data_IF_720496553197
#
_entry.id   IF_720496553197
#
_cell.length_a   1.000
_cell.length_b   1.000
_cell.length_c   1.000
_cell.angle_alpha   90.00
_cell.angle_beta   90.00
_cell.angle_gamma   90.00
#
_symmetry.space_group_name_H-M   'P 1'
#
loop_
_entity.id
_entity.type
_entity.pdbx_description
1 polymer ?
#
# COMPACT_ATOMS: atom_id res chain seq x y z
N UNK A 1 31.82 -8.36 -35.74
CA UNK A 1 30.64 -7.70 -35.51
C UNK A 1 30.18 -7.19 -33.78
N UNK A 2 29.36 -5.88 -34.48
CA UNK A 2 28.99 -5.31 -32.98
C UNK A 2 28.07 -6.94 -32.45
N UNK A 3 28.55 -7.17 -31.06
CA UNK A 3 27.57 -7.95 -30.00
C UNK A 3 26.30 -6.97 -29.87
N UNK A 4 24.96 -7.60 -30.39
CA UNK A 4 23.77 -7.08 -29.76
C UNK A 4 23.64 -6.79 -28.44
N UNK A 5 23.70 -5.30 -27.75
CA UNK A 5 23.41 -5.01 -26.81
C UNK A 5 21.97 -5.38 -25.81
N UNK A 6 21.75 -6.41 -25.73
CA UNK A 6 20.75 -5.93 -24.84
C UNK A 6 20.28 -5.44 -23.52
N UNK A 7 20.94 -5.07 -22.63
CA UNK A 7 20.99 -4.10 -21.77
C UNK A 7 20.51 -2.99 -22.14
N UNK A 8 20.84 -2.17 -23.44
CA UNK A 8 20.70 -1.22 -24.28
C UNK A 8 19.34 -1.14 -24.88
N UNK A 9 19.25 -1.87 -25.32
CA UNK A 9 17.44 -2.17 -25.62
C UNK A 9 16.33 -2.54 -25.17
N UNK A 10 16.63 -2.99 -23.74
CA UNK A 10 15.80 -3.21 -23.01
C UNK A 10 15.63 -2.17 -22.17
N UNK A 11 16.42 -1.11 -21.59
CA UNK A 11 16.20 0.16 -21.76
C UNK A 11 15.52 0.85 -22.80
N UNK A 12 15.39 1.05 -23.58
CA UNK A 12 14.84 1.78 -24.94
C UNK A 12 13.90 1.06 -25.24
N UNK A 13 13.29 0.05 -25.23
CA UNK A 13 11.82 0.11 -25.47
C UNK A 13 11.37 -0.24 -23.76
N UNK A 14 11.54 -0.78 -22.83
CA UNK A 14 10.52 0.23 -21.57
C UNK A 14 10.80 1.63 -21.90
N UNK A 15 11.57 2.46 -22.07
CA UNK A 15 10.88 4.10 -21.99
C UNK A 15 10.26 4.06 -23.62
N UNK A 16 10.12 3.05 -24.25
CA UNK A 16 9.27 3.49 -25.66
C UNK A 16 7.94 3.11 -25.18
N UNK A 17 7.76 1.83 -24.62
CA UNK A 17 6.22 1.04 -24.15
C UNK A 17 5.69 2.04 -23.07
N UNK A 18 6.37 3.30 -22.37
CA UNK A 18 5.99 4.04 -20.86
C UNK A 18 5.58 4.99 -21.56
N UNK A 19 6.04 5.38 -23.03
CA UNK A 19 5.72 6.72 -23.79
C UNK A 19 4.56 6.62 -24.21
N UNK A 20 3.98 5.41 -25.48
CA UNK A 20 3.32 4.74 -26.05
C UNK A 20 1.74 4.73 -24.97
N UNK A 21 2.39 4.21 -23.35
CA UNK A 21 1.15 3.85 -22.52
C UNK A 21 0.96 5.78 -22.18
N UNK A 22 1.91 6.66 -22.00
CA UNK A 22 1.46 7.64 -21.26
C UNK A 22 0.77 8.40 -22.63
N UNK A 23 1.16 8.13 -23.74
CA UNK A 23 0.63 9.40 -24.60
C UNK A 23 -0.97 8.52 -24.63
N UNK A 24 -1.33 7.18 -24.77
CA UNK A 24 -2.64 6.96 -25.21
C UNK A 24 -3.39 7.13 -23.68
N UNK A 25 -3.01 7.31 -22.91
CA UNK A 25 -3.97 7.37 -21.24
C UNK A 25 -4.42 9.40 -21.71
N UNK A 26 -2.81 9.95 -21.87
CA UNK A 26 -2.85 11.51 -21.57
C UNK A 26 -3.77 11.68 -23.10
N UNK A 27 -4.40 10.89 -23.88
CA UNK A 27 -4.71 11.20 -25.00
C UNK A 27 -6.80 11.27 -24.45
N UNK A 28 -6.72 9.83 -24.27
CA UNK A 28 -7.91 9.68 -23.74
C UNK A 28 -8.56 9.95 -22.15
N UNK A 29 -7.82 10.66 -21.00
CA UNK A 29 -8.02 11.74 -19.77
C UNK A 29 -9.34 11.65 -19.87
N UNK A 30 -9.60 11.10 -18.66
CA UNK A 30 -10.76 12.10 -18.17
C UNK A 30 -11.17 13.19 -17.99
N UNK A 31 -12.11 14.16 -18.86
CA UNK A 31 -11.18 15.50 -18.64
C UNK A 31 -11.99 16.22 -16.97
N UNK A 32 -13.31 15.42 -16.42
CA UNK A 32 -13.77 16.16 -15.36
C UNK A 32 -13.67 14.72 -14.64
N UNK A 33 -14.77 14.03 -13.65
CA UNK A 33 -14.81 13.53 -13.27
C UNK A 33 -15.59 12.11 -13.47
N UNK A 34 -14.93 10.88 -13.49
CA UNK A 34 -15.32 9.73 -13.43
C UNK A 34 -16.80 8.76 -12.54
N UNK A 35 -16.92 7.89 -12.44
CA UNK A 35 -17.89 7.00 -11.88
C UNK A 35 -17.26 6.70 -10.39
N UNK A 36 -18.11 6.24 -9.45
CA UNK A 36 -17.80 5.50 -8.48
C UNK A 36 -17.42 6.79 -7.36
N UNK A 37 -15.84 6.20 -6.94
CA UNK A 37 -15.63 7.52 -5.45
C UNK A 37 -14.58 8.89 -6.49
N UNK A 38 -14.29 8.76 -7.35
CA UNK A 38 -13.53 9.74 -8.16
C UNK A 38 -13.63 11.29 -7.89
N UNK A 39 -15.14 11.46 -7.33
CA UNK A 39 -15.38 12.71 -7.52
C UNK A 39 -15.03 13.19 -6.19
N UNK A 40 -15.16 12.27 -4.96
CA UNK A 40 -14.38 12.33 -3.79
C UNK A 40 -13.06 12.33 -3.37
N UNK A 41 -12.28 11.20 -4.55
CA UNK A 41 -10.86 11.50 -4.72
C UNK A 41 -10.24 12.63 -4.85
N UNK A 42 -11.00 13.24 -5.69
CA UNK A 42 -10.18 14.53 -6.46
C UNK A 42 -10.60 15.54 -5.58
N UNK A 43 -11.67 16.00 -5.05
CA UNK A 43 -12.28 16.61 -3.98
C UNK A 43 -11.50 16.82 -2.97
N UNK A 44 -11.28 15.85 -2.23
CA UNK A 44 -10.60 15.71 -0.59
C UNK A 44 -9.02 15.68 -1.40
N UNK A 45 -8.24 15.30 -2.44
CA UNK A 45 -7.09 15.60 -2.60
C UNK A 45 -6.54 17.16 -2.99
N UNK A 46 -7.36 17.99 -3.31
CA UNK A 46 -7.82 19.31 -4.13
C UNK A 46 -7.40 20.03 -2.66
N UNK A 47 -8.00 19.84 -1.62
CA UNK A 47 -7.54 20.55 -0.60
C UNK A 47 -7.19 19.79 0.95
N UNK A 48 -6.91 18.34 0.51
CA UNK A 48 -5.95 17.27 1.81
C UNK A 48 -7.36 17.52 2.53
N UNK A 49 -8.53 17.06 2.48
CA UNK A 49 -9.53 16.66 3.23
C UNK A 49 -9.75 15.00 3.45
N UNK A 50 -10.52 14.56 4.42
CA UNK A 50 -10.29 13.67 5.01
C UNK A 50 -12.07 12.76 4.27
N UNK A 51 -11.66 12.10 3.03
CA UNK A 51 -12.53 10.99 2.76
C UNK A 51 -13.13 9.90 3.39
N UNK A 52 -13.45 8.78 2.44
CA UNK A 52 -14.41 7.47 3.52
C UNK A 52 -13.25 6.99 3.99
N UNK A 53 -13.51 5.79 5.08
CA UNK A 53 -12.91 5.07 5.46
C UNK A 53 -12.48 3.56 4.50
N UNK A 54 -11.20 3.35 4.22
CA UNK A 54 -10.25 3.29 5.35
C UNK A 54 -9.07 4.29 4.66
N UNK A 55 -9.69 5.35 4.01
CA UNK A 55 -8.95 5.96 3.33
C UNK A 55 -7.39 6.08 2.69
N UNK A 56 -7.00 6.94 1.68
CA UNK A 56 -6.34 7.07 0.95
C UNK A 56 -4.99 8.49 0.65
N UNK A 57 -4.37 8.38 2.04
CA UNK A 57 -3.80 9.79 2.50
C UNK A 57 -2.57 9.88 1.55
N UNK A 58 -1.84 9.03 1.44
CA UNK A 58 -0.20 9.32 0.22
C UNK A 58 -1.26 9.84 -1.24
N UNK A 59 -2.06 8.87 -1.79
CA UNK A 59 -3.03 9.35 -3.07
C UNK A 59 -3.31 10.78 -3.16
N UNK A 60 -4.50 11.34 -1.64
CA UNK A 60 -4.52 12.36 -1.72
C UNK A 60 -3.37 13.97 -1.31
N UNK A 61 -2.40 13.42 -0.83
CA UNK A 61 -0.94 14.08 -1.05
C UNK A 61 -0.27 14.06 -2.77
N UNK A 62 -0.63 13.15 -3.20
CA UNK A 62 0.22 13.37 -4.78
C UNK A 62 -0.43 14.10 -5.33
N UNK A 63 -2.23 13.41 -4.96
CA UNK A 63 -3.06 14.07 -5.98
C UNK A 63 -3.02 15.96 -5.65
N UNK A 64 -2.91 16.07 -4.24
CA UNK A 64 -3.17 17.65 -3.98
C UNK A 64 -1.73 18.37 -4.79
N UNK A 65 -0.51 17.65 -5.09
CA UNK A 65 0.92 18.43 -5.72
C UNK A 65 0.75 18.29 -7.06
N UNK A 66 -0.18 17.26 -7.90
CA UNK A 66 -0.56 17.40 -9.09
C UNK A 66 -1.94 19.11 -9.63
N UNK A 67 -2.34 18.92 -8.49
CA UNK A 67 -3.75 20.08 -8.47
C UNK A 67 -3.19 21.10 -8.65
N UNK A 68 -1.95 21.54 -8.20
CA UNK A 68 -1.07 22.93 -8.01
C UNK A 68 -0.40 23.04 -9.22
N UNK A 69 -0.37 22.22 -10.48
CA UNK A 69 0.30 21.87 -11.81
C UNK A 69 -0.58 23.46 -12.20
N UNK A 70 -2.04 23.26 -12.21
CA UNK A 70 -3.33 24.69 -12.64
C UNK A 70 -3.56 25.68 -11.91
N UNK A 71 -3.69 26.54 -12.43
CA UNK A 71 -4.46 27.36 -11.45
C UNK A 71 -6.03 27.66 -11.98
N UNK A 72 -6.15 26.90 -12.81
CA UNK A 72 -7.67 27.07 -13.96
C UNK A 72 -8.50 25.81 -12.88
N UNK A 73 -9.70 26.13 -12.27
CA UNK A 73 -10.47 25.32 -11.51
C UNK A 73 -10.90 24.15 -12.22
N UNK A 74 -11.36 23.90 -13.61
CA UNK A 74 -11.86 23.09 -14.23
C UNK A 74 -11.10 22.36 -14.80
N UNK A 75 -9.45 22.80 -14.59
CA UNK A 75 -8.67 21.88 -14.76
C UNK A 75 -8.31 21.26 -13.92
N UNK A 76 -8.66 21.17 -12.81
CA UNK A 76 -8.11 20.67 -11.66
C UNK A 76 -8.17 18.81 -11.44
N UNK A 77 -9.37 18.65 -11.91
CA UNK A 77 -10.19 17.16 -11.70
C UNK A 77 -9.03 16.59 -12.91
N UNK A 78 -8.76 16.79 -14.17
CA UNK A 78 -7.65 16.08 -15.18
C UNK A 78 -6.16 16.20 -15.18
N UNK A 79 -5.52 17.10 -13.71
CA UNK A 79 -4.34 16.93 -13.18
C UNK A 79 -4.24 15.51 -12.45
N UNK A 80 -5.55 15.60 -11.51
CA UNK A 80 -5.45 14.51 -10.83
C UNK A 80 -5.90 13.06 -11.56
N UNK A 81 -6.39 13.11 -12.39
CA UNK A 81 -6.56 11.80 -13.46
C UNK A 81 -5.53 11.47 -13.87
N UNK A 82 -4.55 12.97 -14.45
CA UNK A 82 -3.30 13.03 -14.81
C UNK A 82 -2.09 12.00 -14.37
N UNK A 83 -2.28 12.30 -12.75
CA UNK A 83 -1.30 11.68 -11.65
C UNK A 83 -1.88 9.70 -11.99
N UNK A 84 -3.33 9.56 -12.36
CA UNK A 84 -3.27 8.36 -12.79
C UNK A 84 -3.02 7.97 -13.78
N UNK A 85 -2.50 8.80 -14.66
CA UNK A 85 -2.00 7.89 -16.16
C UNK A 85 -0.85 7.74 -16.44
N UNK A 86 -0.07 8.87 -15.17
CA UNK A 86 1.90 8.70 -15.05
C UNK A 86 1.95 7.30 -14.35
N UNK A 87 1.17 7.46 -13.17
CA UNK A 87 1.58 6.12 -12.05
C UNK A 87 1.24 4.79 -13.31
N UNK A 88 0.23 4.50 -14.22
CA UNK A 88 -0.21 3.63 -14.80
C UNK A 88 0.83 3.87 -16.25
N UNK A 89 1.38 4.79 -16.77
CA UNK A 89 2.63 4.82 -17.68
C UNK A 89 3.56 3.78 -17.09
N UNK A 90 3.94 4.12 -15.60
CA UNK A 90 5.07 3.29 -14.95
C UNK A 90 5.03 2.15 -14.75
N UNK A 91 3.32 1.86 -14.40
CA UNK A 91 3.49 0.42 -14.42
C UNK A 91 3.62 -0.67 -15.53
N UNK A 92 3.38 0.04 -17.09
CA UNK A 92 3.79 -0.70 -18.25
C UNK A 92 5.21 -0.98 -18.25
N UNK A 93 5.94 0.55 -17.99
CA UNK A 93 7.85 0.30 -17.88
C UNK A 93 7.79 -0.76 -17.23
N UNK A 94 7.26 -0.74 -15.98
CA UNK A 94 8.26 -2.24 -14.67
C UNK A 94 7.29 -3.30 -15.00
N UNK A 95 6.40 -3.74 -15.85
CA UNK A 95 5.88 -4.91 -16.45
C UNK A 95 6.71 -4.99 -17.55
N UNK A 96 7.14 -4.43 -18.17
CA UNK A 96 7.78 -4.84 -19.63
C UNK A 96 9.26 -5.14 -18.37
N UNK A 97 9.77 -4.36 -18.12
CA UNK A 97 10.84 -4.94 -17.65
C UNK A 97 11.23 -6.28 -16.82
N UNK A 98 10.15 -6.23 -15.94
CA UNK A 98 9.86 -7.62 -15.08
C UNK A 98 9.63 -8.79 -16.04
N UNK A 99 8.68 -8.69 -16.93
CA UNK A 99 8.68 -9.94 -18.25
C UNK A 99 10.12 -10.23 -18.79
N UNK A 100 10.78 -8.90 -19.39
CA UNK A 100 12.20 -9.41 -19.60
C UNK A 100 13.23 -9.90 -18.82
N UNK A 101 13.17 -9.52 -17.32
CA UNK A 101 13.63 -10.37 -16.63
C UNK A 101 13.56 -12.06 -16.57
N UNK A 102 12.34 -12.34 -15.83
CA UNK A 102 11.43 -13.23 -16.11
C UNK A 102 11.82 -14.09 -16.89
N UNK A 103 11.49 -13.85 -18.41
CA UNK A 103 12.45 -14.37 -19.57
C UNK A 103 13.72 -14.71 -19.73
N UNK A 104 14.07 -13.30 -19.17
CA UNK A 104 15.83 -13.72 -19.78
C UNK A 104 16.31 -15.20 -18.28
N UNK A 105 15.63 -15.37 -17.13
CA UNK A 105 15.74 -16.20 -16.42
C UNK A 105 15.36 -17.53 -16.91
N UNK A 106 14.39 -17.91 -17.99
CA UNK A 106 13.85 -18.77 -18.47
C UNK A 106 15.20 -19.55 -19.86
N UNK A 107 16.36 -18.95 -19.85
CA UNK A 107 16.91 -19.31 -20.89
C UNK A 107 17.93 -20.16 -20.74
N UNK A 108 18.28 -21.19 -21.04
CA UNK A 108 19.72 -21.97 -20.73
C UNK A 108 20.80 -21.51 -20.48
N UNK A 109 21.20 -20.61 -20.76
CA UNK A 109 22.66 -19.41 -20.30
C UNK A 109 21.70 -18.18 -20.45
N UNK A 110 21.28 -17.73 -19.20
CA UNK A 110 21.32 -16.28 -18.95
C UNK A 110 22.06 -15.51 -19.54
N UNK A 111 23.75 -15.58 -19.31
CA UNK A 111 24.47 -14.29 -19.32
C UNK A 111 25.20 -14.11 -20.65
N UNK A 112 24.90 -15.27 -21.72
CA UNK A 112 25.69 -15.16 -23.11
C UNK A 112 24.25 -15.52 -23.61
N UNK A 113 23.31 -14.10 -24.07
CA UNK A 113 22.15 -14.43 -25.07
C UNK A 113 22.79 -13.85 -26.55
N UNK A 114 21.77 -15.42 -27.60
CA UNK A 114 22.36 -15.04 -28.87
C UNK A 114 21.55 -13.61 -29.12
N UNK A 115 21.58 -13.40 -30.52
CA UNK A 115 20.64 -11.80 -30.73
C UNK A 115 19.39 -12.73 -31.50
N UNK A 116 19.44 -13.85 -31.69
CA UNK A 116 17.57 -14.26 -31.61
C UNK A 116 17.01 -14.12 -30.27
N UNK A 117 17.92 -14.77 -29.35
CA UNK A 117 17.09 -14.91 -27.96
C UNK A 117 17.02 -13.54 -27.60
N UNK A 118 17.69 -12.60 -27.88
CA UNK A 118 17.45 -11.22 -27.60
C UNK A 118 16.25 -10.66 -27.80
N UNK A 119 16.50 -10.86 -28.99
CA UNK A 119 14.99 -10.18 -29.63
C UNK A 119 13.60 -10.92 -29.29
N UNK A 120 14.03 -12.30 -28.85
CA UNK A 120 12.46 -12.85 -28.56
C UNK A 120 12.50 -12.68 -27.12
N UNK A 121 13.20 -12.51 -26.32
CA UNK A 121 12.88 -11.65 -24.85
C UNK A 121 12.47 -10.53 -24.63
N UNK A 122 13.20 -9.23 -25.96
CA UNK A 122 12.15 -8.04 -26.12
C UNK A 122 11.06 -7.91 -26.37
N UNK A 123 10.78 -8.80 -27.65
CA UNK A 123 9.64 -8.71 -28.32
C UNK A 123 8.25 -9.34 -27.27
N UNK A 124 8.43 -10.43 -26.30
CA UNK A 124 7.34 -10.80 -25.88
C UNK A 124 7.60 -9.83 -24.46
N UNK A 125 8.64 -9.06 -23.84
CA UNK A 125 8.33 -8.13 -23.52
C UNK A 125 7.29 -6.74 -23.75
N UNK A 126 7.64 -6.18 -25.09
CA UNK A 126 6.84 -5.85 -25.68
C UNK A 126 5.56 -5.86 -26.04
N UNK A 127 5.59 -7.07 -26.66
CA UNK A 127 3.85 -7.55 -26.82
C UNK A 127 3.42 -7.55 -25.71
N UNK A 128 3.89 -8.39 -24.59
CA UNK A 128 3.06 -8.04 -22.92
C UNK A 128 2.41 -7.04 -22.77
N UNK A 129 3.61 -5.91 -22.28
CA UNK A 129 3.82 -5.07 -21.53
C UNK A 129 2.57 -3.77 -22.92
N UNK A 130 2.40 -3.75 -23.91
CA UNK A 130 0.94 -3.47 -24.86
C UNK A 130 0.05 -3.57 -24.90
N UNK A 131 0.11 -5.31 -24.84
CA UNK A 131 -1.20 -6.45 -24.38
C UNK A 131 -2.20 -5.51 -22.83
N UNK A 132 -1.39 -5.53 -22.31
CA UNK A 132 -1.88 -4.39 -21.13
C UNK A 132 -2.40 -3.52 -21.19
N UNK A 133 -1.33 -2.28 -21.80
CA UNK A 133 -1.48 -1.41 -21.85
C UNK A 133 -3.23 -0.98 -22.51
N UNK A 134 -3.46 -1.87 -23.40
CA UNK A 134 -4.61 -1.58 -24.40
C UNK A 134 -5.59 -2.40 -23.57
N UNK A 135 -5.50 -2.94 -22.59
CA UNK A 135 -6.78 -3.96 -21.89
C UNK A 135 -7.64 -2.79 -21.36
N UNK A 136 -8.92 -3.31 -21.70
CA UNK A 136 -10.22 -2.66 -21.14
C UNK A 136 -9.91 -2.05 -19.38
N UNK A 137 -10.17 -2.55 -18.67
CA UNK A 137 -9.85 -2.57 -17.08
C UNK A 137 -8.80 -2.17 -16.66
N UNK A 138 -7.75 -2.06 -17.48
CA UNK A 138 -6.23 -1.33 -16.84
C UNK A 138 -6.45 0.19 -17.21
N UNK A 139 -7.09 0.28 -18.66
CA UNK A 139 -7.06 1.48 -19.38
C UNK A 139 -8.31 2.19 -18.65
N UNK A 140 -9.63 1.91 -18.79
CA UNK A 140 -10.39 2.64 -17.63
C UNK A 140 -9.72 3.01 -16.17
N UNK A 141 -9.13 2.14 -15.61
CA UNK A 141 -8.85 2.87 -14.21
C UNK A 141 -7.38 3.84 -14.29
N UNK A 142 -6.84 4.15 -15.76
CA UNK A 142 -5.32 5.18 -15.69
C UNK A 142 -6.10 6.00 -16.42
N UNK A 143 -6.79 6.48 -16.39
CA UNK A 143 -7.82 7.29 -17.20
C UNK A 143 -8.21 8.62 -15.99
N UNK A 144 -8.74 7.82 -15.00
CA UNK A 144 -9.24 8.53 -14.05
C UNK A 144 -8.59 8.74 -12.68
N UNK A 145 -9.37 9.51 -11.84
CA UNK A 145 -8.43 9.97 -10.64
C UNK A 145 -9.01 8.56 -9.32
N UNK A 146 -8.37 7.93 -9.62
CA UNK A 146 -8.90 6.51 -8.94
C UNK A 146 -7.70 5.93 -8.05
N UNK A 147 -7.65 5.07 -7.02
CA UNK A 147 -6.63 4.72 -6.38
C UNK A 147 -5.80 3.80 -7.22
N UNK A 148 -6.94 2.70 -7.52
CA UNK A 148 -6.24 1.43 -8.73
C UNK A 148 -5.07 1.87 -9.67
N UNK A 149 -5.06 2.97 -10.33
CA UNK A 149 -3.74 3.17 -10.91
C UNK A 149 -2.43 2.75 -10.29
N UNK A 150 -2.31 3.93 -8.76
CA UNK A 150 -1.51 4.03 -8.43
C UNK A 150 -0.92 2.97 -7.41
N UNK A 151 -1.84 1.55 -7.25
CA UNK A 151 -2.11 0.83 -6.17
C UNK A 151 -1.17 -0.40 -7.66
N UNK A 152 -1.42 -0.33 -8.58
CA UNK A 152 -0.81 -0.81 -9.66
C UNK A 152 0.47 -0.64 -9.85
N UNK A 153 0.85 0.39 -10.01
CA UNK A 153 2.62 1.11 -10.29
C UNK A 153 2.78 0.65 -8.69
N UNK A 154 2.68 0.95 -7.59
CA UNK A 154 2.96 0.15 -6.13
C UNK A 154 3.13 -0.98 -6.64
N UNK A 155 2.49 -1.87 -7.13
CA UNK A 155 2.68 -3.83 -7.24
C UNK A 155 3.65 -4.15 -7.84
N UNK A 156 3.42 -3.42 -9.36
CA UNK A 156 4.65 -3.58 -10.19
C UNK A 156 5.93 -3.41 -9.98
N UNK A 157 6.19 -1.94 -9.28
CA UNK A 157 7.51 -1.45 -8.51
C UNK A 157 8.05 -2.36 -7.89
N UNK A 158 6.92 -3.27 -6.74
CA UNK A 158 7.58 -3.89 -6.03
C UNK A 158 8.20 -5.23 -5.92
N UNK A 159 7.37 -5.57 -7.14
CA UNK A 159 7.81 -6.99 -8.33
C UNK A 159 8.96 -6.71 -8.67
N UNK A 160 9.49 -6.02 -9.51
CA UNK A 160 10.34 -5.41 -10.07
C UNK A 160 11.85 -4.99 -9.10
N UNK A 161 11.51 -4.61 -7.99
CA UNK A 161 12.17 -4.53 -6.70
C UNK A 161 12.63 -5.63 -6.48
N UNK A 162 11.84 -6.44 -5.88
CA UNK A 162 11.78 -7.92 -5.63
C UNK A 162 12.76 -8.77 -6.64
N UNK A 163 12.88 -8.53 -7.99
CA UNK A 163 13.83 -9.34 -8.98
C UNK A 163 15.41 -8.44 -8.59
N UNK A 164 14.96 -7.23 -8.05
CA UNK A 164 16.54 -6.37 -8.63
C UNK A 164 16.73 -6.85 -6.73
N UNK A 165 16.29 -7.09 -6.15
CA UNK A 165 16.87 -7.39 -4.62
C UNK A 165 17.39 -8.88 -4.83
N UNK A 166 16.82 -9.93 -5.56
CA UNK A 166 17.62 -11.39 -5.89
C UNK A 166 18.63 -11.40 -6.29
N UNK A 167 18.75 -10.29 -7.21
CA UNK A 167 20.29 -10.43 -8.06
C UNK A 167 21.37 -9.84 -7.08
N UNK A 168 20.67 -8.97 -6.24
CA UNK A 168 21.82 -8.34 -5.94
C UNK A 168 22.13 -8.52 -3.96
N UNK A 169 21.31 -9.56 -3.41
CA UNK A 169 21.51 -10.10 -2.04
C UNK A 169 22.35 -10.82 -1.41
N UNK A 170 22.87 -10.95 -2.75
CA UNK A 170 24.49 -11.69 -2.25
C UNK A 170 25.69 -10.86 -1.92
N UNK A 171 25.16 -9.88 -2.39
CA UNK A 171 26.34 -8.39 -2.34
C UNK A 171 26.44 -7.93 -1.19
N UNK A 172 27.63 -6.95 -1.17
CA UNK A 172 27.74 -5.97 0.09
C UNK A 172 26.32 -5.21 -0.08
N UNK A 173 26.03 -4.65 0.90
CA UNK A 173 24.99 -3.88 0.76
C UNK A 173 23.45 -4.55 -0.05
N UNK A 174 23.14 -5.56 -0.41
CA UNK A 174 22.07 -6.00 -1.15
C UNK A 174 21.00 -5.97 -0.43
N UNK A 175 21.00 -5.91 1.49
CA UNK A 175 19.86 -5.43 2.00
C UNK A 175 19.20 -4.58 1.40
N UNK A 176 19.64 -2.97 1.30
CA UNK A 176 19.23 -2.11 0.75
C UNK A 176 18.04 -2.12 -0.27
N UNK A 177 17.63 -2.99 -0.93
CA UNK A 177 16.50 -3.56 -1.76
C UNK A 177 15.74 -3.66 -1.09
N UNK A 178 15.63 -4.82 0.12
CA UNK A 178 15.05 -4.97 0.49
C UNK A 178 14.04 -4.18 1.59
N UNK A 179 14.65 -2.96 2.35
CA UNK A 179 14.80 -1.77 3.08
C UNK A 179 13.88 -1.01 2.14
N UNK A 180 14.32 -0.79 1.20
CA UNK A 180 13.16 -0.11 0.28
C UNK A 180 12.06 -0.50 -0.60
N UNK A 181 11.45 -1.81 -0.58
CA UNK A 181 10.54 -3.18 -0.30
C UNK A 181 9.92 -2.32 0.53
N UNK A 182 10.42 -2.67 1.90
CA UNK A 182 9.73 -2.52 3.22
C UNK A 182 8.98 -1.12 3.00
N UNK A 183 9.53 -0.36 2.64
CA UNK A 183 9.18 1.57 2.84
C UNK A 183 7.98 1.11 1.37
N UNK A 184 8.47 0.82 0.67
CA UNK A 184 7.19 1.16 -0.04
C UNK A 184 5.64 0.04 0.07
N UNK A 185 6.27 -0.63 0.77
CA UNK A 185 5.16 -1.90 1.39
C UNK A 185 4.41 -0.40 2.46
N UNK A 186 5.07 -0.20 3.19
CA UNK A 186 4.24 1.30 4.12
C UNK A 186 4.03 2.02 3.60
N UNK A 187 4.08 2.59 2.10
CA UNK A 187 3.20 3.43 1.42
C UNK A 187 2.01 3.33 0.50
N UNK A 188 2.37 2.19 0.33
CA UNK A 188 1.49 1.24 -0.34
C UNK A 188 -0.58 1.01 0.49
N UNK A 189 0.02 1.15 2.10
CA UNK A 189 -1.41 1.27 2.84
C UNK A 189 -2.11 3.00 2.83
N UNK A 190 -1.10 3.85 2.48
CA UNK A 190 -1.70 5.32 1.75
C UNK A 190 -2.32 5.34 0.46
N UNK A 191 -2.35 4.57 -0.19
CA UNK A 191 -3.01 4.12 -1.56
C UNK A 191 -4.00 3.38 -1.50
N UNK A 192 -3.35 1.78 -1.28
CA UNK A 192 -4.83 0.88 -1.56
C UNK A 192 -3.80 -0.65 -1.37
N UNK A 193 -4.60 -1.21 -0.25
CA UNK A 193 -3.95 -2.84 0.20
C UNK A 193 -4.06 -3.80 -1.25
N UNK A 194 -4.35 -3.01 -1.93
CA UNK A 194 -4.11 -4.53 -3.58
C UNK A 194 -2.49 -4.52 -3.64
N UNK A 195 -2.37 -3.48 -3.50
CA UNK A 195 -0.61 -3.87 -4.06
C UNK A 195 0.16 -4.25 -3.02
N UNK A 196 -0.22 -4.91 -1.97
CA UNK A 196 0.74 -5.69 -0.84
C UNK A 196 0.24 -7.24 -1.23
N UNK A 197 -1.02 -7.79 -2.11
CA UNK A 197 -1.01 -9.17 -2.74
C UNK A 197 0.37 -9.39 -3.63
N UNK A 198 1.68 -8.48 -3.64
CA UNK A 198 2.64 -9.22 -4.55
C UNK A 198 3.71 -9.50 -3.41
N UNK A 199 3.82 -9.39 -1.99
CA UNK A 199 4.45 -10.17 -0.94
C UNK A 199 4.72 -11.18 -1.01
N UNK A 200 3.65 -12.36 -1.11
CA UNK A 200 4.12 -13.88 -1.15
C UNK A 200 4.93 -13.84 -2.15
N UNK A 201 5.06 -12.99 -3.64
CA UNK A 201 6.04 -13.06 -4.91
C UNK A 201 7.15 -13.04 -4.34
N UNK A 202 7.16 -11.63 -3.84
CA UNK A 202 8.46 -11.13 -3.01
C UNK A 202 9.29 -12.44 -1.98
N UNK A 203 8.62 -13.19 -1.09
CA UNK A 203 8.55 -14.37 -0.59
C UNK A 203 9.40 -15.84 -1.21
N UNK A 204 9.03 -15.06 -1.93
CA UNK A 204 9.18 -16.86 -3.04
C UNK A 204 10.20 -16.80 -4.16
N UNK A 205 10.93 -15.33 -4.09
CA UNK A 205 11.64 -14.66 -4.62
C UNK A 205 12.49 -15.08 -4.10
N UNK A 206 12.78 -14.69 -2.32
CA UNK A 206 13.73 -15.14 -1.70
C UNK A 206 13.92 -16.61 -1.64
N UNK A 207 12.95 -17.33 -1.52
CA UNK A 207 12.72 -19.05 -0.93
C UNK A 207 13.78 -19.62 -2.12
N UNK A 208 13.40 -18.86 -3.57
CA UNK A 208 14.07 -19.81 -4.42
C UNK A 208 15.76 -19.63 -4.32
N UNK A 209 15.78 -18.31 -4.44
CA UNK A 209 17.24 -18.09 -4.91
C UNK A 209 17.69 -18.82 -3.16
N UNK A 210 17.60 -18.72 -2.03
CA UNK A 210 18.12 -19.25 -1.11
C UNK A 210 18.17 -20.82 -0.60
N UNK A 211 17.36 -21.56 -1.70
CA UNK A 211 16.88 -22.94 -1.52
C UNK A 211 17.39 -23.60 -2.82
N UNK A 212 17.02 -22.64 -3.69
CA UNK A 212 16.89 -23.76 -5.56
C UNK A 212 15.65 -24.44 -5.53
N UNK A 213 16.06 -25.67 -6.13
CA UNK A 213 15.01 -26.41 -6.11
C UNK A 213 14.09 -26.90 -4.89
N UNK A 214 12.54 -26.44 -4.64
CA UNK A 214 12.23 -26.95 -3.52
C UNK A 214 11.35 -28.47 -4.30
N UNK A 215 11.49 -29.58 -3.02
CA UNK A 215 10.37 -30.71 -2.92
C UNK A 215 9.17 -29.70 -2.54
N UNK A 216 8.15 -30.83 -2.60
CA UNK A 216 6.74 -30.84 -2.75
C UNK A 216 6.13 -30.12 -0.99
N UNK A 217 7.31 -31.01 0.04
CA UNK A 217 6.78 -30.87 1.43
C UNK A 217 7.59 -28.80 1.49
N UNK A 218 8.47 -28.35 1.39
CA UNK A 218 9.29 -27.50 0.87
C UNK A 218 7.87 -26.26 0.57
N UNK A 219 7.71 -26.12 -0.68
CA UNK A 219 7.30 -25.89 -1.53
C UNK A 219 5.70 -25.42 -0.95
N UNK A 220 4.97 -26.21 -0.16
CA UNK A 220 3.48 -26.45 0.76
C UNK A 220 4.02 -25.31 2.02
N UNK A 221 5.33 -25.18 2.66
CA UNK A 221 6.14 -24.79 3.99
C UNK A 221 6.31 -23.17 3.10
N UNK A 222 7.02 -22.96 2.01
CA UNK A 222 7.08 -21.60 1.42
C UNK A 222 5.70 -21.06 1.21
N UNK A 223 4.12 -21.43 0.33
CA UNK A 223 3.26 -21.03 0.74
C UNK A 223 2.78 -20.48 1.67
N UNK A 224 2.85 -21.45 2.93
CA UNK A 224 2.55 -21.17 4.22
C UNK A 224 2.95 -20.28 4.42
N UNK A 225 4.67 -19.79 4.65
CA UNK A 225 5.39 -18.84 5.32
C UNK A 225 4.95 -17.49 3.99
N UNK A 226 4.53 -17.58 2.98
CA UNK A 226 3.76 -16.49 1.86
C UNK A 226 3.11 -15.59 2.70
N UNK A 227 2.09 -16.68 2.83
CA UNK A 227 1.02 -16.24 3.76
C UNK A 227 0.79 -15.53 5.01
N UNK A 228 1.56 -16.13 6.13
CA UNK A 228 1.69 -15.71 7.12
C UNK A 228 2.84 -14.02 7.07
N UNK A 229 3.46 -13.93 6.41
CA UNK A 229 4.38 -12.83 6.13
C UNK A 229 2.97 -11.73 5.46
N UNK A 230 2.31 -11.87 4.38
CA UNK A 230 1.31 -11.09 4.40
C UNK A 230 -0.03 -11.00 5.56
N UNK A 231 -0.44 -12.01 6.35
CA UNK A 231 -1.24 -11.75 7.35
C UNK A 231 -0.54 -10.98 8.00
N UNK A 232 0.61 -11.02 8.38
CA UNK A 232 1.73 -10.38 9.56
C UNK A 232 1.72 -8.92 8.93
N UNK A 233 1.99 -8.52 8.01
CA UNK A 233 1.99 -6.94 7.67
C UNK A 233 0.29 -6.35 7.85
N UNK A 234 -0.43 -7.45 7.22
CA UNK A 234 -2.08 -6.82 6.78
C UNK A 234 -2.61 -6.78 7.90
N UNK A 235 -2.33 -7.54 8.91
CA UNK A 235 -3.63 -7.97 10.09
C UNK A 235 -3.06 -7.90 11.33
N UNK A 236 -1.70 -7.80 11.38
CA UNK A 236 -1.20 -8.03 12.69
C UNK A 236 -0.66 -5.88 12.56
N UNK A 237 0.37 -5.79 11.92
CA UNK A 237 1.64 -4.70 11.76
C UNK A 237 0.85 -3.60 12.04
N UNK A 238 0.14 -3.36 11.14
CA UNK A 238 -0.99 -2.12 11.07
C UNK A 238 -1.81 -1.80 12.17
N UNK A 239 -2.85 -2.70 12.75
CA UNK A 239 -4.12 -2.54 13.38
C UNK A 239 -3.34 -2.67 14.60
N UNK A 240 -2.48 -3.36 14.84
CA UNK A 240 -1.51 -2.96 16.37
C UNK A 240 -1.12 -2.22 16.44
N UNK A 241 -0.27 -1.66 15.64
CA UNK A 241 0.22 -0.32 16.00
C UNK A 241 -1.28 0.81 16.04
N UNK A 242 -2.37 0.60 15.92
CA UNK A 242 -3.32 2.07 15.54
C UNK A 242 -3.94 1.27 17.15
N UNK A 243 -3.79 0.41 17.42
CA UNK A 243 -4.31 -0.20 18.74
C UNK A 243 -3.15 0.18 19.83
N UNK A 244 -2.42 -0.01 19.69
CA UNK A 244 -1.30 0.44 20.61
C UNK A 244 -1.27 1.84 20.98
N UNK A 245 -1.46 2.45 19.70
CA UNK A 245 -1.40 4.14 20.22
C UNK A 245 -2.98 4.29 21.11
N UNK A 246 -4.06 3.73 20.24
CA UNK A 246 -5.44 3.72 20.79
C UNK A 246 -5.71 3.71 22.37
N UNK A 247 -4.91 2.40 22.74
CA UNK A 247 -4.87 1.96 24.25
C UNK A 247 -3.65 2.71 24.74
N UNK A 248 -2.96 3.25 25.01
CA UNK A 248 -2.12 4.45 25.47
C UNK A 248 -2.77 5.63 25.67
N UNK A 249 -3.34 5.75 24.81
CA UNK A 249 -4.36 7.11 24.48
C UNK A 249 -5.33 7.10 25.82
N UNK A 250 -6.15 5.60 25.83
CA UNK A 250 -7.16 5.81 26.97
C UNK A 250 -6.65 5.46 28.09
N UNK A 251 -5.46 4.87 28.15
CA UNK A 251 -4.93 4.82 29.25
C UNK A 251 -4.12 5.89 29.84
N UNK A 252 -3.40 7.42 29.81
CA UNK A 252 -2.77 8.15 29.90
C UNK A 252 -4.17 9.07 30.11
N UNK A 253 -5.13 9.69 29.25
CA UNK A 253 -6.34 10.27 29.58
C UNK A 253 -7.12 10.25 30.04
N UNK A 254 -7.47 8.72 30.16
CA UNK A 254 -9.27 8.33 30.90
C UNK A 254 -8.54 7.74 32.64
N UNK A 255 -7.34 7.39 32.84
CA UNK A 255 -6.44 6.47 34.23
C UNK A 255 -6.07 7.57 34.90
N UNK A 256 -4.83 7.84 33.97
CA UNK A 256 -4.34 8.75 34.69
C UNK A 256 -3.95 10.58 34.86
N UNK A 257 -5.38 11.14 34.12
CA UNK A 257 -5.64 11.89 33.78
C UNK A 257 -5.12 13.06 33.05
N UNK A 258 -4.04 12.51 32.09
CA UNK A 258 -3.42 13.66 31.21
C UNK A 258 -4.35 14.62 30.40
N UNK A 259 -3.74 14.98 29.71
CA UNK A 259 -4.37 16.16 28.34
C UNK A 259 -4.83 15.11 27.58
N UNK A 260 -5.63 15.17 26.25
CA UNK A 260 -6.02 14.31 25.34
C UNK A 260 -4.48 14.56 24.29
N UNK A 261 -4.15 13.46 23.28
CA UNK A 261 -2.78 13.46 22.94
C UNK A 261 -1.97 12.85 23.72
N UNK A 262 -1.77 13.45 25.42
CA UNK A 262 -0.56 12.76 26.21
C UNK A 262 -0.18 11.19 25.44
N UNK A 263 -1.06 10.25 25.49
CA UNK A 263 -0.89 8.96 25.45
C UNK A 263 -0.67 8.92 23.53
N UNK A 264 -0.70 9.23 22.80
CA UNK A 264 0.01 9.46 21.65
C UNK A 264 1.40 10.08 21.43
N UNK A 265 1.37 10.98 22.79
CA UNK A 265 2.81 11.27 22.28
C UNK A 265 3.67 10.46 22.86
N UNK A 266 3.32 9.48 23.91
CA UNK A 266 4.17 8.82 24.93
C UNK A 266 4.26 7.21 24.34
N UNK A 267 3.09 7.09 23.38
CA UNK A 267 3.24 6.04 22.14
C UNK A 267 4.44 6.24 21.48
N UNK A 268 4.45 7.47 20.59
CA UNK A 268 5.38 7.56 19.68
C UNK A 268 6.99 7.58 20.21
N UNK A 269 7.06 8.18 21.61
CA UNK A 269 8.12 8.29 22.10
C UNK A 269 8.50 7.01 22.74
N UNK A 270 8.12 5.90 22.90
CA UNK A 270 8.17 4.81 23.21
C UNK A 270 8.56 4.01 22.03
N UNK A 271 7.99 4.13 21.18
CA UNK A 271 8.23 3.47 19.77
C UNK A 271 9.55 3.51 19.08
N UNK A 272 9.79 4.76 19.15
CA UNK A 272 10.70 5.32 18.63
C UNK A 272 12.30 4.72 19.20
N UNK A 273 11.69 5.30 20.66
CA UNK A 273 13.14 4.38 21.40
C UNK A 273 12.91 2.87 21.53
N UNK A 274 12.10 1.83 21.42
CA UNK A 274 11.91 0.59 20.91
C UNK A 274 12.77 0.16 19.79
N UNK A 275 12.81 1.00 18.78
CA UNK A 275 13.14 0.82 17.27
C UNK A 275 14.92 1.32 17.36
N UNK A 276 15.04 2.55 18.23
CA UNK A 276 16.43 2.84 18.40
C UNK A 276 17.62 1.81 19.32
N UNK A 277 16.45 1.12 20.90
CA UNK A 277 17.13 0.22 21.38
C UNK A 277 17.56 -1.59 20.54
N UNK A 278 16.09 -1.37 20.05
CA UNK A 278 16.34 -3.27 18.59
C UNK A 278 17.49 -2.86 17.93
N UNK A 279 17.87 -1.54 16.91
CA UNK A 279 19.04 -1.21 15.99
C UNK A 279 20.63 -1.60 16.45
N UNK A 280 20.30 -0.66 17.75
CA UNK A 280 21.33 -1.15 18.74
C UNK A 280 21.72 -1.99 18.63
N UNK A 281 21.05 -2.81 19.46
CA UNK A 281 21.41 -4.42 20.23
C UNK A 281 21.39 -5.30 18.83
N UNK A 282 20.78 -5.24 18.01
CA UNK A 282 21.06 -5.95 17.17
C UNK A 282 22.66 -5.88 16.32
N UNK A 283 22.62 -4.19 15.90
CA UNK A 283 23.89 -4.06 15.52
C UNK A 283 25.03 -4.69 16.35
N UNK A 284 25.04 -4.21 17.79
CA UNK A 284 26.49 -4.95 18.67
C UNK A 284 26.53 -5.83 19.21
N UNK A 285 25.55 -6.64 18.77
CA UNK A 285 25.54 -8.28 18.86
C UNK A 285 25.61 -8.82 17.20
N UNK A 286 26.19 -8.36 16.20
CA UNK A 286 26.42 -8.40 15.25
C UNK A 286 25.41 -9.26 14.46
N UNK A 287 23.78 -9.39 15.10
CA UNK A 287 22.98 -10.36 14.56
C UNK A 287 22.45 -9.86 13.55
N UNK A 288 22.85 -9.90 11.93
CA UNK A 288 22.52 -9.00 10.62
C UNK A 288 21.39 -9.28 10.30
N UNK A 289 20.70 -10.87 10.19
CA UNK A 289 19.30 -10.95 10.06
C UNK A 289 18.11 -10.42 10.83
N UNK A 290 18.31 -10.15 12.22
CA UNK A 290 17.76 -9.53 13.28
C UNK A 290 17.53 -7.95 12.91
N UNK A 291 18.95 -7.41 12.71
CA UNK A 291 18.53 -6.41 12.30
C UNK A 291 18.93 -5.80 11.34
N UNK A 292 18.47 -6.55 10.26
CA UNK A 292 17.45 -6.19 8.86
C UNK A 292 15.97 -6.75 9.05
N UNK A 293 15.71 -7.57 9.78
CA UNK A 293 13.86 -7.93 10.30
C UNK A 293 13.65 -6.11 11.14
N UNK A 294 14.33 -5.69 11.77
CA UNK A 294 13.60 -4.31 12.89
C UNK A 294 13.94 -3.24 11.99
N UNK A 295 14.67 -2.98 10.85
CA UNK A 295 15.41 -2.16 10.03
C UNK A 295 14.24 -2.28 8.80
N UNK A 296 13.26 -3.37 8.39
CA UNK A 296 12.76 -3.55 7.55
C UNK A 296 11.03 -3.42 8.12
N UNK A 297 11.04 -3.47 9.61
CA UNK A 297 9.46 -3.20 9.82
C UNK A 297 9.42 -1.34 10.33
N UNK A 298 10.83 -0.84 10.67
CA UNK A 298 11.04 0.78 10.75
C UNK A 298 10.64 0.85 9.52
N UNK A 299 11.01 0.70 8.74
CA UNK A 299 11.00 1.46 7.34
C UNK A 299 9.64 1.13 6.70
N UNK A 300 8.91 0.30 6.82
CA UNK A 300 7.54 -0.28 6.55
C UNK A 300 6.60 1.02 7.47
N UNK A 301 6.96 1.09 8.62
CA UNK A 301 6.38 2.26 9.36
C UNK A 301 6.45 3.63 9.39
N UNK A 302 7.60 3.57 8.77
CA UNK A 302 7.86 4.97 7.84
C UNK A 302 7.20 5.67 7.53
N UNK A 303 7.20 4.41 5.79
CA UNK A 303 6.23 4.60 4.60
C UNK A 303 4.79 4.54 5.42
N UNK A 304 3.83 4.09 6.65
CA UNK A 304 2.83 4.07 6.68
C UNK A 304 2.69 5.35 7.64
N UNK A 305 3.72 6.29 8.09
CA UNK A 305 3.41 7.16 8.56
C UNK A 305 2.82 8.91 7.82
N UNK A 306 2.44 8.56 6.34
CA UNK A 306 1.31 9.34 5.49
C UNK A 306 0.43 8.84 6.30
N UNK A 307 -0.12 8.43 6.79
CA UNK A 307 -1.34 8.57 7.90
C UNK A 307 -1.40 8.96 8.70
N UNK A 308 -0.43 9.76 9.14
CA UNK A 308 -0.48 11.03 10.09
C UNK A 308 -1.20 12.27 9.31
N UNK A 309 -1.91 12.09 8.11
CA UNK A 309 -2.27 12.97 7.32
C UNK A 309 -3.69 13.61 7.80
N UNK A 310 -4.69 11.92 7.92
CA UNK A 310 -5.92 11.61 8.68
C UNK A 310 -5.83 12.74 9.86
N UNK A 311 -5.51 12.36 10.55
CA UNK A 311 -5.86 13.33 11.94
C UNK A 311 -5.26 14.17 12.12
N UNK A 312 -4.40 14.96 11.14
CA UNK A 312 -3.95 16.24 11.33
C UNK A 312 -4.95 17.36 10.49
N UNK A 313 -5.24 16.71 9.47
CA UNK A 313 -6.81 17.31 8.59
C UNK A 313 -8.06 17.07 9.68
N UNK A 314 -7.65 15.97 9.75
CA UNK A 314 -9.62 16.04 10.76
C UNK A 314 -9.72 17.30 11.90
N UNK A 315 -7.95 17.19 12.92
CA UNK A 315 -8.16 18.87 13.72
C UNK A 315 -8.20 19.86 13.01
N UNK A 316 -8.10 20.14 11.55
CA UNK A 316 -8.20 21.39 10.84
C UNK A 316 -9.29 21.92 10.00
N UNK A 317 -10.24 20.51 10.93
CA UNK A 317 -11.86 20.63 10.35
C UNK A 317 -11.85 21.43 8.84
N UNK A 318 -11.56 20.41 8.25
CA UNK A 318 -12.05 20.22 6.66
C UNK A 318 -13.43 19.95 6.48
N UNK A 319 -13.64 20.67 5.36
CA UNK A 319 -15.25 20.73 5.16
C UNK A 319 -15.62 19.27 4.68
N UNK A 320 -14.75 18.39 4.28
CA UNK A 320 -15.11 16.73 4.02
C UNK A 320 -14.44 16.12 4.86
N UNK A 321 -14.33 16.16 6.43
CA UNK A 321 -14.06 15.35 7.49
C UNK A 321 -14.97 13.94 7.88
N UNK A 322 -15.03 12.64 6.85
CA UNK A 322 -15.66 11.63 7.25
C UNK A 322 -15.25 10.85 8.15
N UNK A 323 -16.36 10.63 9.44
CA UNK A 323 -15.79 9.86 10.77
C UNK A 323 -14.88 10.32 11.72
N UNK A 324 -14.35 12.24 10.88
CA UNK A 324 -13.45 12.98 11.88
C UNK A 324 -12.41 11.70 12.94
N UNK A 325 -11.54 11.78 12.15
CA UNK A 325 -10.36 10.33 12.70
C UNK A 325 -9.32 11.65 13.21
N UNK A 326 -9.84 12.30 14.26
CA UNK A 326 -8.74 12.89 14.65
C UNK A 326 -8.47 13.15 16.23
N UNK A 327 -8.26 11.68 16.81
CA UNK A 327 -7.53 11.20 17.76
C UNK A 327 -7.21 9.86 17.09
N UNK A 328 -5.87 9.20 18.40
CA UNK A 328 -6.01 7.67 18.18
C UNK A 328 -6.77 6.90 17.92
N UNK A 329 -8.01 6.90 19.04
CA UNK A 329 -9.16 6.29 18.94
C UNK A 329 -10.04 6.18 17.78
N UNK A 330 -10.55 7.60 17.23
CA UNK A 330 -11.18 7.78 15.86
C UNK A 330 -10.16 7.37 14.92
N UNK A 331 -9.33 7.43 15.11
CA UNK A 331 -8.20 6.68 13.63
C UNK A 331 -8.54 5.42 13.86
N UNK A 332 -8.36 4.61 14.65
CA UNK A 332 -8.46 3.35 14.51
C UNK A 332 -9.83 2.87 14.45
N UNK A 333 -11.07 3.26 14.70
CA UNK A 333 -12.25 3.46 14.53
C UNK A 333 -12.53 3.73 13.04
N UNK A 334 -12.02 4.85 12.40
CA UNK A 334 -11.78 4.75 10.92
C UNK A 334 -11.63 3.55 10.03
N UNK A 335 -9.92 2.82 10.53
CA UNK A 335 -9.43 2.21 9.50
C UNK A 335 -10.44 1.02 9.74
N UNK A 336 -10.76 0.32 10.34
CA UNK A 336 -11.24 -0.71 11.25
C UNK A 336 -12.94 -0.57 10.47
N UNK A 337 -13.36 0.44 9.95
CA UNK A 337 -14.20 0.76 9.03
C UNK A 337 -15.68 0.62 10.22
N UNK A 338 -15.56 0.52 11.19
CA UNK A 338 -16.96 0.59 12.23
C UNK A 338 -17.61 0.75 11.55
N UNK A 339 -18.18 1.95 11.29
CA UNK A 339 -19.46 2.70 10.65
C UNK A 339 -20.13 1.78 9.33
N UNK A 340 -19.49 0.68 9.33
CA UNK A 340 -20.25 -0.21 7.64
C UNK A 340 -20.69 -1.46 8.54
N UNK A 341 -20.07 -1.63 9.74
CA UNK A 341 -20.37 -2.76 10.05
C UNK A 341 -19.59 -3.83 10.10
N UNK A 342 -19.72 -5.26 10.38
CA UNK A 342 -18.73 -6.24 10.45
C UNK A 342 -19.40 -7.38 9.12
N UNK A 343 -18.21 -7.44 7.87
CA UNK A 343 -18.54 -8.17 6.54
C UNK A 343 -18.31 -9.52 7.68
N UNK A 344 -19.44 -10.79 6.64
CA UNK A 344 -19.32 -12.76 6.98
C UNK A 344 -18.41 -12.60 6.00
N UNK A 345 -17.53 -13.64 5.82
CA UNK A 345 -17.03 -14.39 4.84
C UNK A 345 -16.83 -14.97 4.70
N UNK A 346 -17.85 -15.87 5.16
CA UNK A 346 -18.29 -17.55 4.67
C UNK A 346 -19.78 -17.44 4.62
N UNK A 347 -20.30 -17.00 5.52
CA UNK A 347 -22.16 -16.83 4.94
C UNK A 347 -22.30 -15.71 6.13
N UNK A 348 -23.21 -15.01 5.34
CA UNK A 348 -23.96 -13.81 6.03
C UNK A 348 -25.69 -14.06 6.25
N UNK A 349 -26.41 -13.12 6.90
CA UNK A 349 -27.55 -13.06 7.26
C UNK A 349 -28.83 -13.00 6.17
N UNK A 350 -29.45 -13.38 5.60
CA UNK A 350 -30.63 -12.89 4.51
C UNK A 350 -32.04 -12.01 5.70
N UNK A 351 -32.48 -11.35 4.85
CA UNK A 351 -33.84 -10.82 5.60
C UNK A 351 -34.94 -12.76 5.11
N UNK A 352 -35.24 -11.55 7.18
CA UNK A 352 -36.06 -12.84 7.29
C UNK A 352 -37.10 -12.56 8.33
N UNK A 353 -38.70 -12.27 8.13
CA UNK A 353 -39.10 -12.29 9.02
C UNK A 353 -39.07 -13.32 10.58
N UNK A 354 -38.28 -14.39 10.67
CA UNK A 354 -38.43 -15.01 11.73
C UNK A 354 -36.61 -14.84 12.84
N UNK A 355 -36.59 -14.45 13.80
CA UNK A 355 -36.12 -13.89 14.22
C UNK A 355 -35.33 -15.23 15.00
N UNK A 356 -33.81 -14.52 14.91
CA UNK A 356 -32.69 -16.08 15.76
C UNK A 356 -33.44 -16.69 16.64
N UNK A 357 -33.56 -18.27 17.25
CA UNK A 357 -34.03 -18.68 17.95
C UNK A 357 -33.36 -18.26 19.60
N UNK A 358 -32.16 -18.05 19.61
CA UNK A 358 -31.71 -17.18 20.07
C UNK A 358 -31.54 -15.98 20.89
N UNK A 359 -32.28 -15.42 19.86
CA UNK A 359 -32.77 -13.99 19.83
C UNK A 359 -34.07 -13.62 21.49
N UNK A 360 -33.45 -12.48 22.06
CA UNK A 360 -34.35 -11.89 22.79
C UNK A 360 -35.58 -11.77 22.37
N UNK A 361 -37.04 -11.83 22.01
CA UNK A 361 -37.50 -10.95 20.95
C UNK A 361 -37.87 -9.53 21.67
N UNK A 362 -37.82 -9.43 23.05
CA UNK A 362 -38.13 -8.21 24.09
C UNK A 362 -37.08 -6.87 23.44
N UNK A 363 -35.51 -7.49 23.25
CA UNK A 363 -34.55 -6.67 22.87
C UNK A 363 -33.61 -7.85 22.17
N UNK A 364 -34.28 -6.96 20.62
CA UNK A 364 -33.33 -8.25 19.26
C UNK A 364 -32.35 -7.89 18.67
N UNK A 365 -31.50 -6.38 19.74
CA UNK A 365 -30.32 -5.90 19.23
C UNK A 365 -29.42 -6.82 20.26
N UNK A 366 -27.73 -6.82 20.15
CA UNK A 366 -26.79 -6.26 21.02
C UNK A 366 -26.17 -5.16 20.63
N UNK A 367 -25.76 -4.97 21.98
CA UNK A 367 -24.45 -3.81 22.33
C UNK A 367 -23.17 -4.22 20.75
N UNK A 368 -23.00 -2.92 20.02
CA UNK A 368 -22.06 -3.23 19.47
C UNK A 368 -20.68 -3.03 20.33
N UNK A 369 -19.79 -2.49 19.12
CA UNK A 369 -18.19 -1.80 19.72
C UNK A 369 -18.13 -0.87 20.29
N UNK A 370 -17.84 -0.65 21.29
CA UNK A 370 -17.87 0.62 22.44
C UNK A 370 -17.09 2.34 21.98
N UNK A 371 -17.99 3.34 21.43
CA UNK A 371 -17.69 3.91 20.65
C UNK A 371 -17.19 5.36 21.69
N UNK A 372 -16.10 5.63 21.66
CA UNK A 372 -15.64 6.63 22.44
C UNK A 372 -15.82 7.85 21.83
N UNK A 373 -15.78 8.96 22.79
CA UNK A 373 -15.89 10.60 22.36
C UNK A 373 -15.31 11.37 23.49
N UNK A 374 -14.71 12.01 23.47
CA UNK A 374 -13.85 13.20 23.88
C UNK A 374 -15.03 14.00 24.49
N UNK A 375 -15.11 13.54 25.77
CA UNK A 375 -15.85 14.91 26.84
C UNK A 375 -14.80 15.93 27.18
N UNK A 376 -14.38 17.15 26.50
CA UNK A 376 -14.10 18.13 27.07
C UNK A 376 -14.07 18.94 28.50
N UNK A 377 -16.00 18.68 29.30
CA UNK A 377 -15.98 19.00 30.60
C UNK A 377 -15.34 18.16 31.58
N UNK A 378 -15.21 16.71 31.22
CA UNK A 378 -14.42 15.92 32.48
C UNK A 378 -12.96 15.81 31.64
N UNK A 379 -12.22 16.07 30.52
CA UNK A 379 -10.97 15.89 30.26
C UNK A 379 -10.64 14.62 29.96
N UNK A 380 -11.99 13.16 29.61
CA UNK A 380 -11.77 12.26 29.57
C UNK A 380 -12.67 11.55 28.25
N UNK A 381 -12.66 10.53 27.65
CA UNK A 381 -13.03 10.07 26.61
C UNK A 381 -13.61 9.06 27.34
N UNK A 382 -15.33 8.97 27.10
CA UNK A 382 -16.73 8.89 27.72
C UNK A 382 -17.26 8.10 26.63
N UNK A 383 -17.68 6.82 27.20
CA UNK A 383 -18.38 5.66 25.70
C UNK A 383 -19.79 6.20 25.72
N UNK A 384 -20.31 6.28 24.60
CA UNK A 384 -21.85 6.73 23.95
C UNK A 384 -22.44 6.04 22.92
N UNK A 385 -22.09 4.89 23.11
CA UNK A 385 -22.73 3.41 22.58
C UNK A 385 -22.64 2.43 23.15
#
# INVERSE_FOLDING_TARGET
MNSFNFAKWNTILGWTVFTIALLTYTLTLEPTVSYWDCGEYISTAVKLEVGHPPGAPLFQMLGAFFAMFTTEVTEIAKMVNFMSALASAFTILFMFWTITALAKKMMKKPTELSKSSSIAILGSGFVGALTYTFSDSFWFSAVEGEVYAMSSFLMALLFWLGLHWEAEMDKPQGNKWLLLISFIVGLSFGVHILSLLVIPSIVFIYIYKKYGNLNTKQFIIANVVSILVLAFVFKLLFPFTLRYFSALELFFVNSIGLPFNSGSIIAGILLVALFYYGINYTHKKQLVEANTVVLSVLFIMIGFSSWMMLPIRANANTTINENNPSSARELLAYYDREQYGDANVFYDTYYSLIYDREADVSNPTRDDKPKYEKNEKTGKYVIVN
#
